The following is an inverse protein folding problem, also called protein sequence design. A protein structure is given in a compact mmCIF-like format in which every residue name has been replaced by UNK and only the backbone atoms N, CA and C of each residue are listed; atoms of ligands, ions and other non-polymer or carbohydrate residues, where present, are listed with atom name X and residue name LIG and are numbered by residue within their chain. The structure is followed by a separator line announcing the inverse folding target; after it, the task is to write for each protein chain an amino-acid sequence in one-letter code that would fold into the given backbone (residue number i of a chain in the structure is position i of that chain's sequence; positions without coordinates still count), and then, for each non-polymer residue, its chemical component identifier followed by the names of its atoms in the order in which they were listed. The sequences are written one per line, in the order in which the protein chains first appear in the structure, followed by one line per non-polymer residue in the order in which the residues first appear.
data_IF_804824967225
#
_entry.id   IF_804824967225
#
_cell.length_a   1.000
_cell.length_b   1.000
_cell.length_c   1.000
_cell.angle_alpha   90.00
_cell.angle_beta   90.00
_cell.angle_gamma   90.00
#
_symmetry.space_group_name_H-M   'P 1'
#
loop_
_entity.id
_entity.type
_entity.pdbx_description
1 polymer ?
#
# COMPACT_ATOMS: atom_id res chain seq x y z
N UNK A 1 -8.02 -9.12 -22.98
CA UNK A 1 -6.86 -9.33 -22.06
C UNK A 1 -6.53 -9.09 -21.31
N UNK A 2 -6.62 -9.68 -19.75
CA UNK A 2 -6.70 -9.31 -18.59
C UNK A 2 -5.39 -8.65 -18.24
N UNK A 3 -4.88 -7.86 -18.15
CA UNK A 3 -3.38 -7.47 -17.17
C UNK A 3 -3.28 -8.32 -16.08
N UNK A 4 -2.16 -9.19 -16.25
CA UNK A 4 -2.09 -10.12 -15.11
C UNK A 4 -1.14 -8.98 -14.01
N UNK A 5 -1.66 -8.74 -13.16
CA UNK A 5 -0.98 -7.48 -12.16
C UNK A 5 -0.67 -8.58 -11.54
N UNK A 6 0.73 -8.98 -11.19
CA UNK A 6 1.44 -9.83 -10.62
C UNK A 6 1.35 -9.38 -9.01
N UNK A 7 0.49 -9.91 -8.00
CA UNK A 7 -0.23 -9.13 -7.47
C UNK A 7 1.15 -10.24 -6.11
N UNK A 8 1.44 -9.13 -4.53
CA UNK A 8 2.38 -9.77 -4.02
C UNK A 8 2.09 -11.04 -3.49
N UNK A 9 2.55 -12.20 -3.34
CA UNK A 9 2.14 -13.30 -2.61
C UNK A 9 2.59 -12.82 -1.31
N UNK A 10 1.73 -11.95 -0.45
CA UNK A 10 1.97 -11.88 0.83
C UNK A 10 2.29 -13.02 2.16
N UNK A 11 1.25 -14.24 1.81
CA UNK A 11 1.32 -15.03 2.39
C UNK A 11 2.83 -16.03 2.76
N UNK A 12 3.75 -15.79 1.20
CA UNK A 12 4.83 -16.60 1.14
C UNK A 12 5.98 -16.08 2.08
N UNK A 13 6.26 -14.94 2.86
CA UNK A 13 6.92 -14.31 3.91
C UNK A 13 6.45 -14.13 5.14
N UNK A 14 7.41 -14.12 5.80
CA UNK A 14 7.44 -13.90 7.48
C UNK A 14 6.61 -12.61 8.11
N UNK A 15 5.74 -12.98 9.09
CA UNK A 15 5.30 -11.81 9.46
C UNK A 15 6.60 -10.21 9.90
N UNK A 16 7.72 -11.08 10.16
CA UNK A 16 8.92 -10.33 10.58
C UNK A 16 9.29 -9.25 8.99
N UNK A 17 9.36 -10.00 7.93
CA UNK A 17 9.61 -10.13 6.79
C UNK A 17 8.40 -8.55 6.47
N UNK A 18 7.18 -9.00 6.79
CA UNK A 18 6.04 -8.26 6.30
C UNK A 18 5.73 -6.84 7.05
N UNK A 19 6.36 -7.11 8.18
CA UNK A 19 6.95 -5.75 9.14
C UNK A 19 7.57 -4.96 8.71
N UNK A 20 9.05 -5.30 8.47
CA UNK A 20 10.15 -4.91 7.51
C UNK A 20 9.54 -4.16 6.37
N UNK A 21 8.89 -4.87 5.25
CA UNK A 21 8.64 -4.15 4.35
C UNK A 21 7.45 -3.07 4.39
N UNK A 22 6.72 -3.12 5.66
CA UNK A 22 5.80 -1.92 5.79
C UNK A 22 6.33 -0.86 6.23
N UNK A 23 7.51 -1.17 6.85
CA UNK A 23 8.22 0.00 7.63
C UNK A 23 9.46 0.79 6.71
N UNK A 24 9.39 -0.13 6.02
CA UNK A 24 10.68 0.01 4.97
C UNK A 24 10.03 1.69 4.38
N UNK A 25 8.26 2.07 4.56
CA UNK A 25 7.58 2.66 3.47
C UNK A 25 7.39 4.03 4.29
N UNK A 26 7.84 4.91 3.53
CA UNK A 26 7.85 6.47 4.21
C UNK A 26 6.42 7.52 3.41
N UNK A 27 5.38 7.88 4.40
CA UNK A 27 4.43 8.34 3.91
C UNK A 27 4.72 9.92 3.45
N UNK A 28 5.35 10.48 4.45
CA UNK A 28 5.81 11.73 4.38
C UNK A 28 6.56 12.47 2.97
N UNK A 29 7.31 11.18 2.62
CA UNK A 29 7.58 11.43 1.22
C UNK A 29 6.59 11.45 0.45
N UNK A 30 5.81 10.36 0.09
CA UNK A 30 4.44 10.72 -1.19
C UNK A 30 3.82 11.77 -0.41
N UNK A 31 3.66 11.91 0.50
CA UNK A 31 3.23 13.57 0.57
C UNK A 31 3.84 14.79 0.25
N UNK A 32 4.80 15.00 0.76
CA UNK A 32 5.85 15.82 0.03
C UNK A 32 5.84 15.74 -1.42
N UNK A 33 5.70 14.83 -2.26
CA UNK A 33 5.58 14.62 -3.67
C UNK A 33 3.89 15.34 -3.98
N UNK A 34 3.35 14.71 -2.99
CA UNK A 34 1.33 15.43 -3.27
C UNK A 34 1.71 16.94 -3.52
N UNK A 35 2.02 17.35 -2.51
CA UNK A 35 2.59 18.96 -2.15
C UNK A 35 3.25 19.70 -3.18
N UNK A 36 4.16 19.31 -4.02
CA UNK A 36 5.20 19.49 -5.49
C UNK A 36 3.29 19.32 -6.42
N UNK A 37 2.89 18.88 -6.63
CA UNK A 37 1.70 18.60 -7.72
C UNK A 37 0.72 19.56 -6.98
N UNK A 38 0.23 19.82 -6.25
CA UNK A 38 -0.56 20.97 -5.77
C UNK A 38 -0.09 22.56 -5.53
N UNK A 39 1.19 22.43 -5.81
CA UNK A 39 1.73 23.50 -6.00
C UNK A 39 1.75 24.05 -7.55
N UNK A 40 2.51 22.79 -7.84
CA UNK A 40 2.15 22.94 -9.88
C UNK A 40 0.36 23.12 -10.28
N UNK A 41 -0.35 22.24 -9.15
CA UNK A 41 -2.04 23.06 -10.04
C UNK A 41 -2.17 24.02 -9.93
N UNK A 42 -1.77 24.50 -8.72
CA UNK A 42 -2.27 26.32 -8.19
C UNK A 42 -1.22 27.23 -9.25
N UNK A 43 0.10 27.03 -9.85
CA UNK A 43 0.65 27.50 -10.69
C UNK A 43 0.12 27.99 -11.67
N UNK A 44 -0.70 26.69 -12.54
CA UNK A 44 -0.85 26.36 -13.74
C UNK A 44 -2.30 26.78 -13.63
N UNK A 45 -2.84 27.06 -12.84
CA UNK A 45 -4.49 27.81 -12.59
C UNK A 45 -4.41 29.36 -12.80
N UNK A 46 -3.51 29.36 -11.85
CA UNK A 46 -2.89 30.95 -12.06
C UNK A 46 -2.51 31.80 -13.70
N UNK A 47 -1.30 31.31 -13.77
CA UNK A 47 -1.13 30.99 -15.20
C UNK A 47 -2.13 31.13 -16.30
N UNK A 48 -3.33 30.15 -16.51
CA UNK A 48 -4.54 29.64 -17.27
C UNK A 48 -5.30 31.54 -17.14
N UNK A 49 -5.48 31.80 -15.51
CA UNK A 49 -6.60 32.89 -15.51
C UNK A 49 -5.75 34.31 -15.90
N UNK A 50 -4.47 34.28 -15.85
CA UNK A 50 -3.55 35.36 -16.63
C UNK A 50 -3.92 35.61 -17.74
N UNK A 51 -3.68 34.46 -18.35
CA UNK A 51 -3.74 34.77 -19.78
C UNK A 51 -5.06 35.18 -20.30
N UNK A 52 -6.21 34.62 -19.87
CA UNK A 52 -7.29 35.09 -19.58
C UNK A 52 -7.76 36.54 -19.71
N UNK A 53 -7.80 36.82 -18.80
CA UNK A 53 -7.37 38.33 -18.00
C UNK A 53 -6.58 39.25 -19.35
N UNK A 54 -5.59 38.72 -19.28
CA UNK A 54 -4.54 39.99 -20.41
C UNK A 54 -5.50 40.13 -21.52
N UNK A 55 -6.19 38.91 -22.00
CA UNK A 55 -6.60 38.34 -23.39
C UNK A 55 -8.07 39.04 -23.60
N UNK A 56 -8.57 39.36 -22.20
CA UNK A 56 -10.01 40.32 -21.88
C UNK A 56 -9.21 42.02 -22.15
N UNK A 57 -8.31 42.09 -21.70
CA UNK A 57 -7.75 43.70 -22.08
C UNK A 57 -7.79 44.14 -22.95
N UNK A 58 -7.17 42.87 -23.99
CA UNK A 58 -6.60 43.47 -25.22
C UNK A 58 -7.53 43.38 -26.13
N UNK A 59 -8.43 42.32 -25.85
CA UNK A 59 -9.72 42.22 -26.77
C UNK A 59 -10.72 43.53 -27.96
N UNK A 60 -10.79 44.46 -26.80
CA UNK A 60 -11.53 45.78 -27.21
C UNK A 60 -10.33 46.34 -27.68
N UNK A 61 -9.02 46.48 -28.00
CA UNK A 61 -8.14 47.33 -28.23
C UNK A 61 -7.82 46.90 -29.75
N UNK A 62 -7.40 45.49 -29.76
CA UNK A 62 -7.27 45.19 -31.54
C UNK A 62 -8.22 44.14 -32.01
N UNK A 63 -8.88 44.86 -33.18
CA UNK A 63 -9.93 43.84 -33.86
C UNK A 63 -9.79 43.35 -35.60
N UNK A 64 -10.69 42.34 -35.74
CA UNK A 64 -10.25 42.08 -36.97
C UNK A 64 -9.96 40.76 -37.08
N UNK A 65 -9.74 39.86 -38.19
CA UNK A 65 -9.46 38.36 -38.53
C UNK A 65 -8.25 37.98 -37.78
N UNK A 66 -7.12 38.63 -37.57
CA UNK A 66 -6.01 38.46 -37.17
C UNK A 66 -6.27 38.10 -35.78
N UNK A 67 -6.93 38.85 -34.78
CA UNK A 67 -7.13 39.16 -33.88
C UNK A 67 -8.08 38.19 -33.05
N UNK A 68 -9.00 38.11 -33.77
CA UNK A 68 -10.23 36.44 -33.31
C UNK A 68 -9.15 35.22 -33.30
N UNK A 69 -8.07 34.99 -34.27
CA UNK A 69 -7.15 34.05 -34.49
C UNK A 69 -6.73 33.73 -32.99
N UNK A 70 -5.98 34.77 -32.68
CA UNK A 70 -4.87 35.30 -31.39
C UNK A 70 -6.17 34.55 -30.56
N UNK A 71 -7.11 35.42 -30.51
CA UNK A 71 -7.88 35.36 -28.98
C UNK A 71 -8.52 34.02 -29.45
N UNK A 72 -8.78 32.81 -30.03
CA UNK A 72 -9.03 31.58 -30.32
C UNK A 72 -7.24 30.69 -29.55
N UNK A 73 -6.53 31.11 -30.11
CA UNK A 73 -5.00 30.28 -29.92
C UNK A 73 -4.93 30.77 -28.54
N UNK A 74 -5.18 32.00 -27.63
CA UNK A 74 -4.99 32.27 -26.72
C UNK A 74 -5.95 31.50 -25.62
N UNK A 75 -7.44 31.42 -25.84
CA UNK A 75 -8.17 30.63 -24.91
C UNK A 75 -7.53 28.86 -25.21
N UNK A 76 -7.55 28.41 -26.63
CA UNK A 76 -6.76 26.71 -26.26
C UNK A 76 -5.76 26.43 -25.60
N UNK A 77 -4.90 27.99 -25.17
CA UNK A 77 -3.41 27.24 -24.52
C UNK A 77 -3.98 27.59 -23.09
N UNK A 78 -4.99 28.64 -22.77
CA UNK A 78 -5.47 28.66 -21.62
C UNK A 78 -6.10 27.52 -21.02
N UNK A 79 -7.03 26.81 -21.83
CA UNK A 79 -7.35 25.57 -21.54
C UNK A 79 -6.98 24.40 -21.54
N UNK A 80 -5.57 24.13 -22.13
CA UNK A 80 -4.62 23.75 -22.23
C UNK A 80 -4.14 23.30 -20.79
N UNK A 81 -3.40 24.56 -20.36
CA UNK A 81 -3.27 24.41 -19.47
C UNK A 81 -3.64 24.06 -17.96
N UNK A 82 -4.85 24.85 -17.65
CA UNK A 82 -6.16 24.20 -16.69
C UNK A 82 -6.16 22.57 -16.82
N UNK A 83 -6.01 21.93 -18.15
CA UNK A 83 -6.29 20.64 -18.08
C UNK A 83 -5.07 19.47 -17.26
N UNK A 84 -3.93 20.54 -17.78
CA UNK A 84 -2.69 20.29 -16.94
C UNK A 84 -2.63 20.26 -15.62
N UNK A 85 -3.83 21.33 -15.14
CA UNK A 85 -3.51 21.81 -13.57
C UNK A 85 -3.89 20.40 -12.82
N UNK A 86 -5.30 20.49 -13.99
CA UNK A 86 -6.58 19.18 -13.29
C UNK A 86 -6.13 17.96 -13.31
N UNK A 87 -4.58 17.56 -13.63
CA UNK A 87 -4.13 16.32 -14.00
C UNK A 87 -2.83 16.15 -12.85
N UNK A 88 -2.37 17.73 -12.69
CA UNK A 88 -1.38 17.74 -10.89
C UNK A 88 -2.56 17.36 -9.87
N UNK A 89 -3.28 18.26 -9.85
CA UNK A 89 -4.37 18.15 -9.03
C UNK A 89 -4.73 16.52 -8.23
N UNK A 90 -5.36 15.90 -9.31
CA UNK A 90 -5.32 14.40 -9.05
C UNK A 90 -3.90 13.50 -9.21
N UNK A 91 -3.20 14.08 -9.49
CA UNK A 91 -2.00 12.91 -8.79
C UNK A 91 -1.48 13.78 -7.32
N UNK A 92 -2.08 15.06 -6.82
CA UNK A 92 -1.53 15.57 -5.33
C UNK A 92 -2.66 14.69 -4.74
N UNK A 93 -4.55 14.65 -5.52
CA UNK A 93 -4.86 13.91 -3.91
C UNK A 93 -4.86 12.23 -3.88
N UNK A 94 -4.04 11.34 -4.97
CA UNK A 94 -3.62 10.15 -5.09
C UNK A 94 -2.44 9.74 -4.50
N UNK A 95 -1.61 10.77 -4.37
CA UNK A 95 -0.21 11.04 -3.09
C UNK A 95 -0.52 10.42 -1.96
N UNK A 96 -1.82 11.74 -1.55
CA UNK A 96 -2.32 12.04 -0.65
C UNK A 96 -2.82 10.46 -0.14
N UNK A 97 -3.86 9.75 -0.67
CA UNK A 97 -4.59 8.57 -0.35
C UNK A 97 -3.50 7.54 -0.19
N UNK A 98 -2.58 7.35 -1.18
CA UNK A 98 -1.32 6.15 -0.65
C UNK A 98 -0.85 6.67 0.08
N UNK A 99 -0.35 7.98 0.98
CA UNK A 99 0.38 8.00 1.96
C UNK A 99 -0.93 7.72 3.36
N UNK A 100 -2.22 8.13 3.21
CA UNK A 100 -3.00 7.72 3.95
C UNK A 100 -3.00 6.26 4.45
N UNK A 101 -2.98 5.67 3.56
CA UNK A 101 -3.41 4.12 2.69
C UNK A 101 -1.71 3.68 4.25
N UNK A 102 -0.86 4.10 3.65
CA UNK A 102 0.69 3.78 4.36
C UNK A 102 0.69 3.53 5.96
N UNK A 103 -0.11 4.87 6.47
CA UNK A 103 -0.07 5.17 7.75
C UNK A 103 -1.56 4.08 8.39
N UNK A 104 -2.08 4.02 7.61
CA UNK A 104 -3.37 3.20 8.10
C UNK A 104 -2.69 1.76 8.61
N UNK A 105 -1.89 1.15 6.88
CA UNK A 105 -1.50 -0.01 7.78
C UNK A 105 -0.24 -0.17 8.78
N UNK A 106 0.70 0.75 8.42
CA UNK A 106 1.47 0.60 9.67
C UNK A 106 0.52 0.58 11.01
N UNK A 107 -0.24 1.37 11.67
CA UNK A 107 -1.22 1.66 12.85
C UNK A 107 -1.97 0.11 12.95
N UNK A 108 -2.42 -0.49 11.72
CA UNK A 108 -3.15 -2.05 12.01
C UNK A 108 -1.73 -3.06 12.01
N UNK A 109 -1.02 -2.78 11.77
CA UNK A 109 0.24 -4.10 11.64
C UNK A 109 0.03 -4.16 13.17
N UNK A 110 0.19 -5.71 13.89
CA UNK A 110 0.53 -5.98 14.72
C UNK A 110 2.30 -5.69 15.00
N UNK A 111 2.66 -5.96 16.34
CA UNK A 111 4.01 -5.95 16.53
C UNK A 111 4.67 -7.50 16.42
N UNK A 112 5.74 -7.88 15.33
CA UNK A 112 6.27 -9.30 16.18
C UNK A 112 6.35 -9.81 17.09
N UNK A 113 5.76 -11.15 17.27
CA UNK A 113 5.55 -11.80 18.67
C UNK A 113 6.67 -12.72 18.67
N UNK A 114 7.77 -12.91 19.61
CA UNK A 114 8.45 -13.77 20.01
C UNK A 114 7.98 -15.14 20.83
N UNK A 115 8.28 -15.85 20.17
CA UNK A 115 7.74 -17.06 20.45
C UNK A 115 9.25 -17.85 21.64
N UNK A 116 8.59 -18.29 22.53
CA UNK A 116 9.96 -18.51 23.15
C UNK A 116 10.44 -20.09 22.62
N UNK A 117 11.49 -20.51 22.82
CA UNK A 117 12.13 -21.87 22.57
C UNK A 117 11.92 -22.58 24.06
N UNK A 118 11.23 -23.65 24.07
CA UNK A 118 11.43 -24.84 24.94
C UNK A 118 12.45 -25.94 24.96
N UNK A 119 13.01 -26.46 26.25
CA UNK A 119 13.87 -27.46 25.59
C UNK A 119 13.33 -28.54 25.28
N UNK A 120 13.64 -29.57 24.54
CA UNK A 120 13.01 -30.91 24.88
C UNK A 120 12.92 -31.97 25.93
N UNK A 121 13.93 -31.24 26.81
CA UNK A 121 13.46 -31.95 28.23
C UNK A 121 12.62 -31.48 28.86
N UNK A 122 12.07 -30.13 28.75
CA UNK A 122 10.87 -29.28 29.42
C UNK A 122 9.54 -30.32 28.76
N UNK A 123 9.70 -30.20 27.40
CA UNK A 123 8.62 -31.06 26.31
C UNK A 123 8.14 -32.09 27.28
N UNK A 124 9.27 -33.02 27.11
CA UNK A 124 9.27 -34.30 28.07
C UNK A 124 8.81 -34.78 29.57
N UNK A 125 9.22 -33.42 30.22
CA UNK A 125 8.93 -33.54 31.63
C UNK A 125 7.17 -32.73 31.50
N UNK A 126 7.09 -32.05 31.23
CA UNK A 126 5.52 -31.37 30.86
C UNK A 126 4.24 -32.77 30.60
N UNK A 127 4.41 -33.71 29.46
CA UNK A 127 4.16 -34.87 28.73
C UNK A 127 4.25 -36.35 30.13
N UNK A 128 5.24 -36.20 30.77
CA UNK A 128 6.04 -37.52 31.52
C UNK A 128 5.66 -37.57 32.85
N UNK A 129 5.51 -37.73 33.76
CA UNK A 129 5.62 -37.93 35.29
C UNK A 129 6.90 -38.45 35.26
N UNK A 130 8.45 -37.63 36.44
CA UNK A 130 9.14 -37.99 36.81
C UNK A 130 8.96 -39.30 37.16
N UNK A 131 10.27 -40.66 37.18
CA UNK A 131 9.48 -41.84 37.63
C UNK A 131 10.93 -41.63 38.90
N UNK A 132 9.50 -41.46 40.55
CA UNK A 132 10.47 -41.11 41.58
C UNK A 132 10.28 -42.63 42.35
N UNK A 133 11.80 -43.27 42.87
CA UNK A 133 11.99 -44.36 44.06
C UNK A 133 10.71 -44.03 45.06
N UNK A 134 10.64 -45.08 45.07
CA UNK A 134 9.12 -45.30 46.25
C UNK A 134 9.87 -45.01 47.43
N UNK A 135 11.11 -45.17 47.77
CA UNK A 135 11.62 -44.33 49.05
C UNK A 135 12.24 -42.69 48.97
N UNK A 136 11.52 -42.11 47.98
CA UNK A 136 11.61 -40.67 47.61
C UNK A 136 11.89 -39.89 49.25
N UNK A 137 12.62 -38.72 49.61
CA UNK A 137 12.04 -38.35 50.85
C UNK A 137 10.81 -37.39 50.29
N UNK A 138 10.17 -36.39 50.83
CA UNK A 138 8.93 -35.33 50.71
C UNK A 138 9.91 -34.21 50.24
N UNK A 139 11.05 -33.62 50.52
CA UNK A 139 11.75 -32.83 49.66
C UNK A 139 12.27 -32.81 48.30
N UNK A 140 12.21 -34.34 48.00
CA UNK A 140 12.39 -34.76 46.74
C UNK A 140 10.96 -34.95 45.16
N UNK A 141 10.11 -35.17 46.46
CA UNK A 141 8.59 -35.27 45.69
C UNK A 141 8.42 -33.81 45.47
N UNK A 142 8.58 -32.83 46.38
CA UNK A 142 8.08 -31.25 45.95
C UNK A 142 9.07 -30.90 44.77
N UNK A 143 10.50 -30.49 44.77
CA UNK A 143 10.95 -29.95 43.91
C UNK A 143 10.92 -31.00 42.43
N UNK A 144 10.97 -32.28 42.18
CA UNK A 144 10.11 -32.92 41.49
C UNK A 144 9.16 -32.02 40.61
N UNK A 145 7.60 -31.79 41.37
CA UNK A 145 6.53 -31.16 41.62
C UNK A 145 6.63 -29.83 40.86
N UNK A 146 7.79 -29.10 41.29
CA UNK A 146 7.90 -27.32 41.10
C UNK A 146 8.16 -27.70 39.64
N UNK A 147 10.14 -28.48 39.48
CA UNK A 147 10.25 -28.93 38.03
C UNK A 147 9.12 -29.03 37.01
N UNK A 148 8.03 -29.88 37.44
CA UNK A 148 7.21 -29.83 36.65
C UNK A 148 6.27 -28.89 36.24
N UNK A 149 5.79 -28.35 36.76
CA UNK A 149 5.01 -26.97 37.01
C UNK A 149 5.78 -26.59 35.97
N UNK A 150 6.56 -25.87 36.39
CA UNK A 150 7.68 -24.97 35.62
C UNK A 150 8.13 -25.56 34.03
N UNK A 151 8.10 -26.70 33.75
CA UNK A 151 8.33 -27.32 32.49
C UNK A 151 6.73 -26.93 32.04
N UNK A 152 5.47 -27.17 32.61
CA UNK A 152 4.00 -27.06 32.07
C UNK A 152 3.91 -25.83 31.64
N UNK A 153 4.52 -24.89 32.69
CA UNK A 153 3.73 -23.64 32.45
C UNK A 153 5.04 -22.81 31.15
N UNK A 154 6.32 -23.41 31.12
CA UNK A 154 6.61 -23.20 29.81
C UNK A 154 6.22 -23.52 28.33
N UNK A 155 5.68 -24.59 28.68
CA UNK A 155 5.36 -25.45 27.32
C UNK A 155 3.77 -24.55 26.84
N UNK A 156 3.28 -24.11 28.00
CA UNK A 156 1.70 -22.92 27.93
C UNK A 156 2.46 -22.04 27.29
N UNK A 157 3.33 -20.93 27.99
CA UNK A 157 3.57 -19.86 27.39
C UNK A 157 4.24 -20.08 26.15
N UNK A 158 4.83 -20.96 25.24
CA UNK A 158 5.16 -21.26 24.10
C UNK A 158 3.80 -21.77 23.18
N UNK A 159 3.10 -22.38 23.46
CA UNK A 159 1.74 -22.35 22.49
C UNK A 159 0.78 -21.28 22.72
N UNK A 160 0.48 -20.49 23.95
CA UNK A 160 0.01 -19.21 23.52
C UNK A 160 1.02 -18.74 22.68
N UNK A 161 2.48 -18.23 22.75
CA UNK A 161 3.20 -17.28 22.28
C UNK A 161 3.00 -17.84 20.91
N UNK A 162 3.01 -18.60 20.49
CA UNK A 162 2.65 -19.60 18.78
C UNK A 162 1.50 -19.45 18.21
N UNK A 163 0.55 -19.64 18.84
CA UNK A 163 -1.03 -18.96 18.88
C UNK A 163 -1.42 -17.48 18.41
N UNK A 164 -0.93 -16.56 18.82
CA UNK A 164 -0.85 -15.26 19.00
C UNK A 164 0.03 -14.62 17.94
N UNK A 165 1.88 -15.53 17.74
CA UNK A 165 2.70 -15.24 16.54
C UNK A 165 1.42 -15.54 14.94
N UNK A 166 0.97 -16.50 14.78
CA UNK A 166 0.20 -17.37 14.06
C UNK A 166 -0.86 -16.00 13.61
N UNK A 167 -1.74 -15.53 14.74
CA UNK A 167 -2.69 -14.40 14.36
C UNK A 167 -2.12 -13.32 14.20
N UNK A 168 -1.27 -13.02 14.51
CA UNK A 168 -0.64 -11.97 13.96
C UNK A 168 -0.24 -11.90 12.55
N UNK A 169 0.66 -13.01 12.01
CA UNK A 169 1.10 -13.42 10.95
C UNK A 169 -0.19 -13.01 9.87
N UNK A 170 -1.54 -14.22 10.07
CA UNK A 170 -2.85 -13.82 9.53
C UNK A 170 -3.26 -12.87 9.25
N UNK A 171 -3.58 -11.57 10.04
CA UNK A 171 -3.46 -9.94 10.06
C UNK A 171 -2.81 -9.05 9.31
N UNK A 172 -1.08 -9.46 9.43
CA UNK A 172 -0.46 -8.51 8.32
C UNK A 172 -0.24 -9.10 7.12
N UNK A 173 -0.88 -10.65 6.77
CA UNK A 173 -1.07 -10.43 5.23
C UNK A 173 -2.43 -9.94 4.81
N UNK A 174 -3.45 -9.81 6.02
CA UNK A 174 -4.73 -9.06 5.47
C UNK A 174 -4.50 -7.21 5.51
N UNK A 175 -3.55 -6.61 5.93
CA UNK A 175 -3.30 -5.41 5.71
C UNK A 175 -2.27 -5.02 4.87
N UNK A 176 -1.34 -6.25 4.63
CA UNK A 176 -0.84 -5.87 3.45
C UNK A 176 -0.95 -6.02 1.97
N UNK A 177 -2.07 -7.24 2.26
CA UNK A 177 -3.23 -6.72 0.81
C UNK A 177 -4.06 -5.95 0.62
N UNK A 178 -4.74 -5.52 2.25
CA UNK A 178 -5.53 -4.21 1.45
C UNK A 178 -4.82 -3.21 1.39
N UNK A 179 -3.46 -2.72 1.69
CA UNK A 179 -2.52 -1.24 1.25
C UNK A 179 -2.01 -1.64 -0.36
N UNK A 180 -1.77 -2.97 -0.82
CA UNK A 180 -1.66 -3.60 -2.30
C UNK A 180 -2.95 -3.32 -3.16
N UNK A 181 -3.99 -3.27 -2.47
CA UNK A 181 -5.10 -2.97 -2.85
C UNK A 181 -5.68 -1.55 -3.31
N UNK A 182 -5.70 -0.64 -1.93
CA UNK A 182 -5.30 0.85 -2.06
C UNK A 182 -4.60 1.29 -3.21
N UNK A 183 -3.24 0.80 -3.36
CA UNK A 183 -2.11 1.33 -4.15
C UNK A 183 -2.55 0.32 -6.11
N UNK A 184 -3.20 -0.38 -5.72
CA UNK A 184 -4.18 -0.74 -7.24
C UNK A 184 -4.82 0.14 -8.06
N UNK A 185 -5.76 0.84 -7.06
CA UNK A 185 -6.93 1.95 -6.99
C UNK A 185 -6.46 3.08 -7.32
N UNK A 186 -5.24 3.38 -7.28
CA UNK A 186 -4.38 4.83 -6.89
C UNK A 186 -3.83 4.66 -8.40
N UNK A 187 -3.08 3.43 -8.96
CA UNK A 187 -2.65 3.23 -10.20
C UNK A 187 -3.82 3.72 -11.00
N UNK A 188 -4.73 2.55 -10.85
CA UNK A 188 -5.88 3.00 -12.30
C UNK A 188 -6.61 4.52 -12.24
N UNK A 189 -6.13 5.42 -11.14
CA UNK A 189 -6.80 6.64 -11.05
C UNK A 189 -5.79 7.12 -12.04
N UNK A 190 -4.66 7.20 -12.12
CA UNK A 190 -3.32 7.80 -12.98
C UNK A 190 -4.20 8.36 -13.76
N UNK A 191 -4.66 9.70 -14.29
CA UNK A 191 -5.01 10.58 -15.50
C UNK A 191 -4.22 10.29 -16.63
N UNK A 192 -4.73 9.56 -17.99
CA UNK A 192 -4.59 9.49 -18.84
C UNK A 192 -3.77 11.07 -19.22
N UNK A 193 -2.61 10.75 -20.10
CA UNK A 193 -1.73 12.72 -20.55
C UNK A 193 -2.90 13.02 -21.84
N UNK A 194 -3.46 14.40 -20.80
CA UNK A 194 -4.56 15.30 -21.88
C UNK A 194 -4.03 15.33 -23.31
N UNK A 195 -3.34 14.87 -24.10
CA UNK A 195 -2.53 14.57 -25.25
C UNK A 195 -2.14 13.27 -25.76
N UNK A 196 -2.39 12.24 -24.86
CA UNK A 196 -1.97 11.09 -25.13
C UNK A 196 -2.95 10.61 -26.73
N UNK A 197 -2.02 10.38 -27.46
CA UNK A 197 -1.93 9.74 -28.51
C UNK A 197 -2.93 8.62 -28.65
N UNK A 198 -4.03 7.95 -29.20
CA UNK A 198 -4.91 6.65 -29.05
C UNK A 198 -3.88 5.74 -29.91
N UNK A 199 -3.68 4.90 -28.83
CA UNK A 199 -3.28 3.96 -29.08
C UNK A 199 -4.08 2.87 -30.41
N UNK A 200 -3.74 2.94 -31.64
CA UNK A 200 -4.12 2.19 -32.68
C UNK A 200 -4.79 0.90 -31.91
N UNK A 201 -6.35 0.68 -31.82
CA UNK A 201 -6.65 -0.59 -31.95
C UNK A 201 -6.00 -1.52 -33.02
N UNK A 202 -5.72 -2.61 -32.27
CA UNK A 202 -4.84 -3.86 -33.09
C UNK A 202 -6.60 -4.02 -33.97
N UNK A 203 -6.08 -4.43 -35.39
CA UNK A 203 -7.24 -4.73 -36.24
C UNK A 203 -7.72 -6.00 -35.68
N UNK A 204 -9.22 -6.26 -35.88
CA UNK A 204 -9.79 -7.58 -35.90
C UNK A 204 -8.95 -8.57 -36.61
N UNK A 205 -8.45 -9.83 -35.35
CA UNK A 205 -8.10 -10.93 -36.77
C UNK A 205 -9.21 -11.66 -37.15
N UNK A 206 -9.01 -11.06 -38.21
CA UNK A 206 -10.17 -11.89 -39.68
C UNK A 206 -10.45 -13.16 -39.27
N UNK A 207 -11.24 -13.67 -39.09
CA UNK A 207 -11.44 -15.20 -38.80
C UNK A 207 -11.62 -15.51 -40.12
N UNK A 208 -10.37 -17.43 -39.74
CA UNK A 208 -10.60 -18.01 -40.70
C UNK A 208 -11.74 -19.08 -40.47
N UNK A 209 -12.76 -19.18 -41.34
CA UNK A 209 -13.94 -19.82 -40.89
C UNK A 209 -15.03 -20.07 -42.21
N UNK A 210 -14.18 -21.04 -43.42
CA UNK A 210 -15.25 -22.24 -44.06
C UNK A 210 -15.89 -21.89 -45.37
N UNK A 211 -15.72 -22.32 -46.40
CA UNK A 211 -16.68 -23.55 -47.36
C UNK A 211 -17.02 -22.39 -48.32
N UNK A 212 -17.24 -22.56 -50.06
CA UNK A 212 -17.45 -23.63 -50.19
C UNK A 212 -17.01 -23.99 -51.65
#
# INVERSE_FOLDING_TARGET
MTKNTAHTNFAAYSHQQLYAMLQAGDPNSARHAADKWKSAALHLHEQAHNLNSELTEFKDQWTGGAADQYQHMIIDLANGISKVAQTAESMNVMLGDAADALVKAKKEMPPPVSVPDVSPADVALAVNPPLLPPDASPAVMQAAAQQRQQAIANVEAQQSAANAAGSAHGKAIVVMTELAGEYTVAEESIPASPNAVPVPATPPTGGGGAGS
#
